data_IF_514208991834
#
_entry.id   IF_514208991834
#
_cell.length_a   1.000
_cell.length_b   1.000
_cell.length_c   1.000
_cell.angle_alpha   90.00
_cell.angle_beta   90.00
_cell.angle_gamma   90.00
#
_symmetry.space_group_name_H-M   'P 1'
#
loop_
_entity.id
_entity.type
_entity.pdbx_description
1 polymer ?
#
# COMPACT_ATOMS: atom_id res chain seq x y z
N UNK A 1 9.93 -1.29 -13.02
CA UNK A 1 9.01 -2.76 -12.76
C UNK A 1 8.46 -2.76 -10.81
N UNK A 2 7.32 -3.31 -11.16
CA UNK A 2 6.27 -2.69 -10.91
C UNK A 2 6.46 -3.60 -8.97
N UNK A 3 7.18 -4.49 -9.02
CA UNK A 3 7.95 -5.72 -8.16
C UNK A 3 8.84 -4.91 -7.21
N UNK A 4 9.67 -3.82 -7.48
CA UNK A 4 10.49 -3.12 -6.89
C UNK A 4 10.16 -1.79 -6.35
N UNK A 5 10.38 -2.40 -5.42
CA UNK A 5 9.73 -1.23 -3.54
C UNK A 5 10.29 -0.10 -3.83
N UNK A 6 9.75 1.18 -4.31
CA UNK A 6 10.34 2.36 -4.29
C UNK A 6 10.64 2.65 -2.76
N UNK A 7 9.96 2.10 -1.86
CA UNK A 7 9.62 2.39 -0.50
C UNK A 7 10.84 1.98 0.20
N UNK A 8 11.72 2.69 1.04
CA UNK A 8 12.94 2.69 1.81
C UNK A 8 13.25 2.41 3.32
N UNK A 9 13.70 2.48 4.65
CA UNK A 9 13.74 2.32 5.95
C UNK A 9 12.63 1.35 6.56
N UNK A 10 11.43 0.71 5.68
CA UNK A 10 10.86 -0.52 6.27
C UNK A 10 11.51 -1.46 7.12
N UNK A 11 11.28 -1.89 8.05
CA UNK A 11 11.60 -3.23 9.06
C UNK A 11 10.64 -3.57 9.39
N UNK A 12 10.19 -5.14 8.96
CA UNK A 12 8.97 -5.80 9.21
C UNK A 12 9.87 -7.42 8.78
N UNK A 13 8.87 -8.42 9.73
CA UNK A 13 9.67 -9.52 9.64
C UNK A 13 8.25 -10.29 8.67
N UNK A 14 7.23 -9.88 7.66
CA UNK A 14 6.97 -10.19 6.91
C UNK A 14 7.40 -11.06 5.59
N UNK A 15 6.94 -12.45 4.87
CA UNK A 15 7.54 -13.26 4.10
C UNK A 15 8.14 -12.51 2.99
N UNK A 16 9.87 -12.33 2.93
CA UNK A 16 9.61 -12.20 1.60
C UNK A 16 10.22 -12.50 0.54
N UNK A 17 9.24 -11.77 -0.98
CA UNK A 17 9.58 -12.49 -2.21
C UNK A 17 10.90 -12.92 -2.36
N UNK A 18 11.49 -13.88 -2.92
CA UNK A 18 12.80 -14.35 -3.67
C UNK A 18 12.32 -13.75 -5.45
N UNK A 19 13.65 -12.84 -5.41
CA UNK A 19 13.58 -12.28 -6.77
C UNK A 19 14.53 -13.82 -7.62
N UNK A 20 13.38 -13.81 -8.90
CA UNK A 20 13.69 -14.43 -10.01
C UNK A 20 14.02 -14.15 -11.17
N UNK A 21 14.73 -14.58 -11.95
CA UNK A 21 14.90 -14.16 -13.68
C UNK A 21 13.42 -15.34 -14.28
N UNK A 22 12.97 -14.28 -14.93
CA UNK A 22 11.52 -14.61 -15.38
C UNK A 22 11.31 -13.97 -17.21
N UNK A 23 10.38 -15.05 -18.29
CA UNK A 23 10.62 -14.90 -19.45
C UNK A 23 9.34 -15.57 -19.72
N UNK A 24 8.05 -14.90 -20.40
CA UNK A 24 7.33 -15.45 -20.86
C UNK A 24 7.40 -16.57 -21.57
N UNK A 25 6.90 -17.71 -21.32
CA UNK A 25 6.69 -18.86 -22.81
C UNK A 25 6.11 -18.72 -23.98
N UNK A 26 5.36 -17.54 -24.52
CA UNK A 26 5.54 -16.96 -25.98
C UNK A 26 6.55 -16.74 -26.46
N UNK A 27 7.41 -16.15 -25.47
CA UNK A 27 8.83 -15.56 -25.96
C UNK A 27 9.87 -16.95 -26.50
N UNK A 28 9.56 -18.21 -26.17
CA UNK A 28 10.43 -19.21 -26.26
C UNK A 28 9.74 -19.99 -27.69
N UNK A 29 8.38 -20.11 -27.96
CA UNK A 29 7.65 -20.51 -28.91
C UNK A 29 6.22 -19.65 -28.67
N UNK A 30 5.98 -18.85 -29.58
CA UNK A 30 5.01 -18.29 -29.67
C UNK A 30 3.82 -18.75 -29.80
N UNK A 31 3.66 -20.38 -30.61
CA UNK A 31 2.09 -21.44 -30.14
C UNK A 31 1.58 -21.42 -28.73
N UNK A 32 2.49 -21.08 -27.98
CA UNK A 32 2.38 -21.24 -26.06
C UNK A 32 1.18 -19.94 -25.83
N UNK A 33 0.58 -19.89 -26.28
CA UNK A 33 -1.08 -19.41 -25.90
C UNK A 33 -1.65 -19.09 -24.75
N UNK A 34 -2.44 -18.82 -23.77
CA UNK A 34 -3.19 -18.71 -22.41
C UNK A 34 -4.10 -20.03 -22.93
N UNK A 35 -4.91 -20.17 -23.94
CA UNK A 35 -5.72 -20.95 -24.32
C UNK A 35 -5.42 -22.30 -24.57
N UNK A 36 -4.30 -22.25 -25.29
CA UNK A 36 -3.47 -23.68 -25.64
C UNK A 36 -2.64 -24.35 -24.44
N UNK A 37 -2.56 -24.06 -23.10
CA UNK A 37 -1.96 -23.86 -22.02
C UNK A 37 -3.27 -24.51 -21.29
N UNK A 38 -4.03 -23.75 -21.13
CA UNK A 38 -5.62 -24.48 -20.50
C UNK A 38 -5.85 -25.33 -20.54
N UNK A 39 -5.77 -25.63 -22.19
CA UNK A 39 -6.52 -27.04 -22.93
C UNK A 39 -5.40 -27.95 -22.31
N UNK A 40 -4.34 -27.76 -22.47
CA UNK A 40 -3.06 -28.72 -22.55
C UNK A 40 -3.14 -29.64 -20.27
N UNK A 41 -3.14 -28.02 -20.19
CA UNK A 41 -3.24 -28.66 -18.48
C UNK A 41 -4.45 -29.47 -17.97
N UNK A 42 -5.37 -28.93 -18.58
CA UNK A 42 -6.77 -29.81 -18.64
C UNK A 42 -7.51 -30.97 -19.17
N UNK A 43 -6.64 -31.01 -20.55
CA UNK A 43 -6.59 -32.59 -21.10
C UNK A 43 -5.20 -33.59 -20.35
N UNK A 44 -4.24 -32.92 -19.67
CA UNK A 44 -3.31 -33.79 -18.53
C UNK A 44 -4.10 -34.25 -17.27
N UNK A 45 -4.51 -33.26 -16.54
CA UNK A 45 -5.36 -32.99 -15.42
C UNK A 45 -6.53 -34.36 -15.84
N UNK A 46 -7.29 -34.05 -16.83
CA UNK A 46 -8.72 -35.45 -16.94
C UNK A 46 -7.73 -36.62 -17.41
N UNK A 47 -6.70 -36.85 -18.13
CA UNK A 47 -6.15 -38.26 -18.43
C UNK A 47 -5.67 -38.98 -17.27
N UNK A 48 -4.69 -37.85 -16.20
CA UNK A 48 -4.51 -38.61 -14.56
C UNK A 48 -5.81 -38.80 -13.83
N UNK A 49 -7.00 -38.09 -13.25
CA UNK A 49 -7.49 -38.87 -13.09
C UNK A 49 -9.04 -39.27 -13.55
N UNK A 50 -8.85 -40.06 -14.60
CA UNK A 50 -9.55 -40.71 -15.92
C UNK A 50 -10.81 -40.46 -15.50
N UNK A 51 -10.78 -39.02 -15.76
CA UNK A 51 -12.24 -38.31 -15.78
C UNK A 51 -12.58 -37.79 -17.60
N UNK A 52 -13.22 -37.11 -17.67
CA UNK A 52 -13.72 -36.62 -19.16
C UNK A 52 -13.22 -35.30 -19.50
N UNK A 53 -12.90 -35.25 -20.19
CA UNK A 53 -11.96 -34.00 -20.57
C UNK A 53 -12.96 -33.29 -21.23
N UNK A 54 -13.36 -32.26 -19.85
CA UNK A 54 -14.70 -31.47 -19.77
C UNK A 54 -14.35 -30.33 -19.19
N UNK A 55 -13.90 -28.76 -19.87
CA UNK A 55 -13.80 -27.81 -19.72
C UNK A 55 -15.45 -26.84 -18.83
N UNK A 56 -15.69 -26.73 -17.90
CA UNK A 56 -17.00 -26.01 -16.99
C UNK A 56 -16.50 -25.10 -17.14
N UNK A 57 -17.41 -23.96 -17.98
CA UNK A 57 -17.31 -22.86 -17.44
C UNK A 57 -17.93 -22.42 -16.56
N UNK A 58 -17.61 -21.80 -15.44
CA UNK A 58 -18.39 -20.69 -14.31
C UNK A 58 -18.91 -19.39 -14.53
N UNK A 59 -20.08 -18.64 -14.24
CA UNK A 59 -19.54 -17.56 -13.39
C UNK A 59 -18.87 -17.27 -11.97
N UNK A 60 -18.56 -16.44 -11.73
CA UNK A 60 -17.87 -16.20 -10.45
C UNK A 60 -18.76 -15.28 -9.32
N UNK A 61 -19.86 -15.15 -10.18
CA UNK A 61 -20.65 -14.19 -9.25
C UNK A 61 -22.29 -14.53 -9.04
N UNK A 62 -22.29 -15.70 -9.42
CA UNK A 62 -23.49 -16.78 -9.00
C UNK A 62 -23.59 -17.64 -7.78
N UNK A 63 -24.09 -16.79 -7.09
CA UNK A 63 -24.76 -17.48 -6.21
C UNK A 63 -25.92 -18.28 -5.61
N UNK A 64 -26.41 -18.71 -6.33
CA UNK A 64 -27.06 -20.19 -6.95
C UNK A 64 -26.09 -20.92 -6.95
N UNK A 65 -25.30 -21.03 -7.63
CA UNK A 65 -24.33 -22.02 -7.90
C UNK A 65 -23.24 -22.04 -6.92
N UNK A 66 -22.91 -20.93 -6.65
CA UNK A 66 -21.63 -20.51 -5.51
C UNK A 66 -22.54 -19.75 -4.20
N UNK A 67 -23.30 -20.18 -3.39
CA UNK A 67 -23.80 -19.16 -2.17
C UNK A 67 -22.78 -19.06 -1.09
N UNK A 68 -22.47 -17.56 -0.89
CA UNK A 68 -21.90 -16.64 -0.07
C UNK A 68 -20.45 -16.11 -1.00
N UNK A 69 -20.63 -16.79 -2.30
CA UNK A 69 -19.18 -16.64 -2.97
C UNK A 69 -19.36 -14.98 -3.18
N UNK A 70 -20.08 -14.07 -3.43
CA UNK A 70 -19.93 -12.51 -3.38
C UNK A 70 -19.46 -11.82 -2.23
N UNK A 71 -19.84 -12.07 -0.74
CA UNK A 71 -19.09 -12.00 0.49
C UNK A 71 -18.02 -12.38 0.31
N UNK A 72 -18.05 -13.49 0.07
CA UNK A 72 -16.57 -13.66 -0.18
C UNK A 72 -15.64 -12.64 -0.59
N UNK A 73 -15.73 -12.55 -2.10
CA UNK A 73 -15.49 -11.42 -2.91
C UNK A 73 -15.26 -10.05 -2.35
N UNK A 74 -16.61 -9.40 -1.61
CA UNK A 74 -16.75 -8.48 -1.22
C UNK A 74 -15.17 -8.58 0.32
N UNK A 75 -15.31 -9.32 0.81
CA UNK A 75 -14.25 -9.70 2.38
C UNK A 75 -12.71 -9.07 1.31
N UNK A 76 -12.12 -10.09 0.22
CA UNK A 76 -11.08 -10.16 -0.29
C UNK A 76 -10.79 -8.72 -1.14
N UNK A 77 -12.05 -7.58 -1.01
CA UNK A 77 -11.96 -6.70 -1.42
C UNK A 77 -11.20 -4.80 -0.24
N UNK A 78 -11.73 -5.56 0.55
CA UNK A 78 -12.00 -4.81 1.50
C UNK A 78 -10.22 -4.32 2.11
N UNK A 79 -9.99 -3.28 3.05
CA UNK A 79 -8.88 -2.78 3.16
C UNK A 79 -8.32 -3.34 4.76
N UNK A 80 -9.49 -4.30 5.38
CA UNK A 80 -8.81 -4.91 6.27
C UNK A 80 -8.10 -6.47 5.54
N UNK A 81 -8.76 -6.59 4.86
CA UNK A 81 -7.97 -7.90 3.97
C UNK A 81 -6.74 -7.43 3.09
N UNK A 82 -6.42 -6.58 2.42
CA UNK A 82 -6.06 -6.44 1.21
C UNK A 82 -4.07 -5.80 2.20
N UNK A 83 -4.48 -4.94 3.17
CA UNK A 83 -3.46 -4.31 4.00
C UNK A 83 -3.22 -4.58 5.30
N UNK A 84 -4.93 -4.75 5.74
CA UNK A 84 -5.17 -4.81 7.11
C UNK A 84 -4.29 -6.25 7.87
N UNK A 85 -4.14 -7.36 7.00
CA UNK A 85 -3.30 -7.95 7.00
C UNK A 85 -1.53 -8.41 7.26
N UNK A 86 -1.19 -7.07 6.58
CA UNK A 86 0.19 -6.92 6.56
C UNK A 86 0.54 -7.20 7.97
N UNK A 87 1.90 -8.02 8.14
CA UNK A 87 2.44 -7.80 9.82
C UNK A 87 2.46 -6.81 10.44
N UNK A 88 3.27 -6.81 11.13
CA UNK A 88 3.61 -5.36 11.85
C UNK A 88 5.12 -5.01 11.07
N UNK A 89 4.85 -3.54 10.91
CA UNK A 89 6.35 -3.22 10.42
C UNK A 89 6.70 -1.73 11.01
N UNK A 90 7.69 -0.99 10.89
CA UNK A 90 8.15 -0.01 10.98
C UNK A 90 8.96 0.96 9.91
N UNK A 91 8.05 2.11 10.09
CA UNK A 91 9.46 3.21 8.69
C UNK A 91 10.06 3.83 9.28
N UNK A 92 11.15 4.00 9.44
CA UNK A 92 12.27 4.67 9.79
C UNK A 92 12.65 5.73 8.38
N UNK A 93 12.67 6.81 7.83
CA UNK A 93 13.11 7.61 7.01
C UNK A 93 13.08 8.89 7.71
N UNK A 94 14.45 9.59 6.61
CA UNK A 94 14.16 11.10 6.96
C UNK A 94 13.97 11.78 5.19
N UNK A 95 13.69 13.04 5.05
CA UNK A 95 13.59 13.84 3.79
C UNK A 95 13.87 15.11 3.90
N UNK A 96 14.83 15.34 2.84
CA UNK A 96 15.16 16.39 3.00
C UNK A 96 14.22 17.80 2.52
N UNK A 97 13.88 18.76 3.03
CA UNK A 97 13.53 19.82 2.52
C UNK A 97 14.04 21.31 2.36
N UNK A 98 13.75 21.94 0.94
CA UNK A 98 14.56 23.22 0.57
C UNK A 98 13.70 24.09 1.24
N UNK A 99 14.33 25.08 2.55
CA UNK A 99 14.27 26.48 3.31
C UNK A 99 14.96 26.98 3.21
N UNK A 100 14.80 28.44 2.72
CA UNK A 100 15.15 29.68 2.00
C UNK A 100 16.31 28.97 1.20
N UNK A 101 18.07 29.07 2.07
CA UNK A 101 18.83 28.99 1.19
C UNK A 101 19.87 27.61 1.88
N UNK A 102 19.39 26.60 2.55
CA UNK A 102 19.17 25.91 3.93
C UNK A 102 18.41 24.39 3.15
N UNK A 103 19.09 23.37 3.50
CA UNK A 103 18.59 21.99 3.43
C UNK A 103 18.15 22.03 5.03
N UNK A 104 16.60 21.30 5.32
CA UNK A 104 16.46 20.76 6.58
C UNK A 104 16.23 19.65 6.82
N UNK A 105 16.85 18.79 7.20
CA UNK A 105 15.75 17.42 7.81
C UNK A 105 14.52 17.07 7.99
N UNK A 106 13.72 16.20 7.80
CA UNK A 106 12.65 15.89 8.41
C UNK A 106 12.75 14.43 8.77
N UNK A 107 12.67 14.34 10.20
CA UNK A 107 12.74 12.64 10.47
C UNK A 107 11.43 12.40 11.01
N UNK A 108 10.99 10.46 10.34
CA UNK A 108 9.75 10.16 10.27
C UNK A 108 9.50 9.10 10.93
N UNK A 109 9.26 8.26 12.01
CA UNK A 109 9.35 7.17 12.68
C UNK A 109 7.55 6.69 12.66
N UNK A 110 7.29 5.39 11.60
CA UNK A 110 5.83 5.65 11.63
C UNK A 110 5.84 3.70 12.04
N UNK A 111 4.81 3.24 13.94
CA UNK A 111 4.82 1.92 13.43
C UNK A 111 3.24 1.62 13.14
N UNK A 112 3.53 0.74 11.85
CA UNK A 112 1.81 0.16 11.37
C UNK A 112 1.74 -1.18 12.09
N UNK A 113 0.26 -1.14 12.24
CA UNK A 113 0.09 -2.79 13.12
C UNK A 113 -1.21 -2.55 12.56
N UNK A 114 -1.43 -3.85 11.58
CA UNK A 114 -3.23 -4.49 11.07
C UNK A 114 -3.37 -2.70 9.98
N UNK A 115 -2.59 -2.41 9.19
CA UNK A 115 -2.22 -1.53 8.31
C UNK A 115 -2.85 -0.42 8.95
N UNK A 116 -3.15 -0.27 10.11
CA UNK A 116 -2.89 1.34 11.03
C UNK A 116 -2.32 2.01 11.44
N UNK A 117 -1.56 3.58 11.53
CA UNK A 117 -0.70 3.75 12.41
C UNK A 117 -0.84 3.80 13.48
N UNK A 118 0.13 2.89 14.54
CA UNK A 118 0.06 2.58 15.80
C UNK A 118 0.70 3.56 16.22
N UNK A 119 2.08 4.18 15.58
CA UNK A 119 2.85 5.48 16.67
C UNK A 119 3.55 5.82 15.67
N UNK A 120 2.97 7.41 15.70
CA UNK A 120 3.45 8.78 14.57
C UNK A 120 4.71 9.39 14.92
N UNK A 121 5.33 9.76 14.56
CA UNK A 121 6.67 10.39 15.34
C UNK A 121 7.30 11.59 14.47
N UNK A 122 6.81 12.14 13.78
CA UNK A 122 7.18 13.36 12.57
C UNK A 122 8.49 14.11 12.80
N UNK A 123 9.47 14.22 12.98
CA UNK A 123 10.28 15.26 13.72
C UNK A 123 10.58 16.62 12.82
N UNK A 124 10.33 17.72 13.33
CA UNK A 124 10.74 19.10 12.11
C UNK A 124 11.68 19.90 12.88
N UNK A 125 12.45 20.81 12.65
CA UNK A 125 12.52 21.99 13.98
C UNK A 125 11.84 22.42 13.89
N UNK A 126 12.12 23.22 15.11
CA UNK A 126 10.45 24.13 15.84
C UNK A 126 10.83 25.27 15.04
N UNK A 127 11.22 25.95 14.22
CA UNK A 127 11.48 27.40 13.62
C UNK A 127 10.68 26.41 12.11
N UNK A 128 10.63 26.13 11.86
CA UNK A 128 10.09 25.29 9.92
C UNK A 128 8.60 25.18 10.58
N UNK A 129 8.26 24.00 11.76
CA UNK A 129 7.41 23.85 12.18
C UNK A 129 6.79 23.91 13.53
N UNK A 130 6.27 24.60 14.02
CA UNK A 130 5.67 25.06 15.19
C UNK A 130 5.49 23.63 16.19
N UNK A 131 5.85 23.25 17.22
CA UNK A 131 5.79 22.77 18.24
C UNK A 131 4.11 22.24 18.31
N UNK A 132 3.28 22.67 18.61
CA UNK A 132 1.92 22.36 19.09
C UNK A 132 1.23 21.50 17.69
N UNK A 133 1.68 22.42 16.41
CA UNK A 133 1.22 22.10 15.33
C UNK A 133 1.45 20.53 14.55
N UNK A 134 2.94 20.35 15.39
CA UNK A 134 3.45 18.93 15.31
C UNK A 134 3.01 17.74 15.38
N UNK A 135 2.90 18.19 17.05
CA UNK A 135 2.11 16.95 17.90
C UNK A 135 0.56 16.90 17.92
N UNK A 136 -0.22 18.12 17.17
CA UNK A 136 -1.43 17.77 16.61
C UNK A 136 -0.84 16.62 15.67
N UNK A 137 -0.42 16.93 14.61
CA UNK A 137 -0.37 15.96 13.03
C UNK A 137 0.07 15.26 13.78
N UNK A 138 0.87 14.46 14.41
CA UNK A 138 1.60 13.42 15.60
C UNK A 138 -0.30 12.44 15.38
N UNK A 139 -0.49 13.23 16.72
CA UNK A 139 -1.85 12.78 17.34
C UNK A 139 -2.80 12.48 16.28
N UNK A 140 -2.82 13.43 15.27
CA UNK A 140 -4.29 13.09 14.08
C UNK A 140 -4.23 12.04 13.50
N UNK A 141 -2.95 11.35 13.13
CA UNK A 141 -2.45 10.17 12.37
C UNK A 141 -2.30 9.11 13.02
N UNK A 142 -2.04 9.33 14.43
CA UNK A 142 -2.80 7.66 15.03
C UNK A 142 -4.32 7.56 15.16
N UNK A 143 -4.01 5.88 14.87
CA UNK A 143 -5.22 5.40 14.41
C UNK A 143 -5.87 5.32 13.34
N UNK A 144 -5.54 5.82 12.29
CA UNK A 144 -6.00 6.32 10.52
C UNK A 144 -5.27 5.09 9.94
N UNK A 145 -6.00 4.85 8.83
CA UNK A 145 -5.32 3.65 8.27
C UNK A 145 -3.88 4.45 7.43
N UNK A 146 -2.56 3.41 7.09
CA UNK A 146 -1.60 3.81 6.73
C UNK A 146 -2.10 4.13 5.01
N UNK A 147 -2.82 4.87 4.94
CA UNK A 147 -2.72 5.18 3.31
C UNK A 147 -2.53 6.48 3.17
N UNK A 148 -2.68 6.85 1.71
CA UNK A 148 -2.48 8.59 0.91
C UNK A 148 -3.94 9.24 1.47
N UNK A 149 -4.55 8.66 0.79
CA UNK A 149 -5.85 9.14 1.09
C UNK A 149 -6.64 9.88 1.96
N UNK A 150 -6.90 9.05 3.36
CA UNK A 150 -6.96 8.95 4.77
C UNK A 150 -6.17 10.33 5.21
N UNK A 151 -4.95 9.95 4.81
CA UNK A 151 -3.79 11.11 5.23
C UNK A 151 -4.05 12.82 4.84
N UNK A 152 -4.44 12.92 3.64
CA UNK A 152 -4.75 13.76 3.26
C UNK A 152 -5.83 14.26 3.98
N UNK A 153 -7.26 13.88 3.74
CA UNK A 153 -8.21 14.20 4.62
C UNK A 153 -7.53 14.52 6.07
N UNK A 154 -6.92 13.87 6.71
CA UNK A 154 -6.47 14.56 8.39
C UNK A 154 -5.66 15.93 8.60
N UNK A 155 -4.68 15.63 6.93
CA UNK A 155 -3.90 16.61 7.31
C UNK A 155 -5.00 17.60 6.72
N UNK A 156 -5.63 17.81 5.47
CA UNK A 156 -6.93 19.47 5.19
C UNK A 156 -7.47 19.46 6.25
N UNK A 157 -8.04 18.75 7.23
CA UNK A 157 -9.01 19.26 8.15
C UNK A 157 -8.01 19.68 9.59
N UNK A 158 -6.66 19.35 9.93
CA UNK A 158 -5.78 19.70 10.90
C UNK A 158 -5.11 21.33 10.16
N UNK A 159 -5.10 21.53 8.87
CA UNK A 159 -4.40 22.79 8.68
C UNK A 159 -5.79 23.93 8.98
N UNK A 160 -6.97 23.54 8.20
CA UNK A 160 -7.84 24.54 8.53
C UNK A 160 -7.96 24.89 9.79
N UNK A 161 -7.37 23.83 11.17
CA UNK A 161 -7.88 24.87 12.53
C UNK A 161 -6.16 25.69 12.92
N UNK A 162 -5.39 26.13 11.75
CA UNK A 162 -4.19 26.42 11.99
C UNK A 162 -4.53 28.67 11.86
N UNK A 163 -3.90 29.33 11.97
CA UNK A 163 -3.85 30.43 11.58
C UNK A 163 -3.58 30.66 10.25
N UNK A 164 -3.86 31.67 9.49
CA UNK A 164 -4.38 31.72 8.70
C UNK A 164 -2.70 32.72 8.06
N UNK A 165 -1.66 31.72 7.77
CA UNK A 165 -0.38 32.25 7.45
C UNK A 165 0.12 31.06 6.15
N UNK A 166 -0.02 32.41 5.19
CA UNK A 166 0.66 31.53 3.41
C UNK A 166 1.75 30.76 4.07
N UNK A 167 2.68 31.15 4.67
CA UNK A 167 4.30 30.26 4.79
C UNK A 167 3.97 29.36 5.22
N UNK A 168 3.15 29.06 6.34
CA UNK A 168 3.23 28.10 7.53
C UNK A 168 2.22 26.89 6.37
N UNK A 169 0.88 27.53 5.33
CA UNK A 169 0.43 27.17 4.70
C UNK A 169 1.69 26.01 3.33
N UNK A 170 1.86 26.09 2.97
CA UNK A 170 3.46 26.00 2.12
C UNK A 170 4.13 25.12 2.39
N UNK A 171 4.75 25.59 3.96
CA UNK A 171 5.25 24.36 4.08
C UNK A 171 4.63 22.88 4.67
N UNK A 172 3.42 22.90 5.39
CA UNK A 172 2.40 21.96 5.43
C UNK A 172 2.52 21.14 4.02
N UNK A 173 1.85 21.90 3.17
CA UNK A 173 1.64 20.93 2.03
C UNK A 173 3.40 20.80 0.82
N UNK A 174 4.20 20.85 1.24
CA UNK A 174 5.61 19.90 1.16
C UNK A 174 6.05 18.91 2.35
N UNK A 175 5.51 19.33 3.22
CA UNK A 175 5.44 17.84 4.19
C UNK A 175 4.14 16.47 4.21
N UNK A 176 2.86 17.00 3.69
CA UNK A 176 1.93 16.12 3.54
C UNK A 176 2.16 16.19 1.92
N UNK A 177 2.89 16.00 1.18
CA UNK A 177 3.09 15.06 -0.24
C UNK A 177 4.81 14.51 0.35
N UNK A 178 5.32 14.86 1.36
CA UNK A 178 6.67 13.47 1.27
C UNK A 178 6.17 12.98 2.55
N UNK A 179 4.99 13.17 3.11
CA UNK A 179 4.36 11.86 4.04
C UNK A 179 3.67 11.21 3.24
N UNK A 180 2.94 11.46 2.08
CA UNK A 180 1.89 10.59 1.01
C UNK A 180 2.92 9.66 0.40
N UNK A 181 4.22 10.07 -0.05
CA UNK A 181 4.90 10.06 -0.81
C UNK A 181 5.97 8.30 0.39
N UNK A 182 5.67 8.10 1.24
CA UNK A 182 5.84 6.92 2.04
C UNK A 182 4.84 5.91 2.47
N UNK A 183 3.37 6.14 1.82
CA UNK A 183 2.55 5.64 1.75
C UNK A 183 2.15 4.71 0.37
#
# INVERSE_FOLDING_TARGET
SLLKSPYQGIRSNATASIPSLVKNLLEKDPTLTCEVLMNAVATEYAAYHQIDHHIHLINPTDETLFPGINSKAKELQTWEWIYGKTPKFSINTSFHVLYEQSHLEIKVFLDIKNGRIEICNIEAPDHWLPLEIRDKLNSSLIGSKFCPTETTMLTNILLRTCPQDHKLHSKWNILCEKIKGIM
#
